data_IF_596486749185
#
_entry.id   IF_596486749185
#
_cell.length_a   1.000
_cell.length_b   1.000
_cell.length_c   1.000
_cell.angle_alpha   90.00
_cell.angle_beta   90.00
_cell.angle_gamma   90.00
#
_symmetry.space_group_name_H-M   'P 1'
#
loop_
_entity.id
_entity.type
_entity.pdbx_description
1 polymer ?
#
# COMPACT_ATOMS: atom_id res chain seq x y z
N UNK A 1 -21.76 23.56 -28.67
CA UNK A 1 -20.70 22.57 -28.02
C UNK A 1 -19.80 23.12 -26.52
N UNK A 2 -20.70 22.78 -25.63
CA UNK A 2 -20.09 23.34 -24.05
C UNK A 2 -19.50 22.14 -23.87
N UNK A 3 -18.37 22.56 -23.50
CA UNK A 3 -17.73 21.56 -22.72
C UNK A 3 -18.41 22.59 -21.18
N UNK A 4 -18.91 21.38 -20.58
CA UNK A 4 -18.94 21.16 -18.95
C UNK A 4 -17.46 21.59 -18.40
N UNK A 5 -17.38 22.49 -17.71
CA UNK A 5 -16.52 22.76 -16.60
C UNK A 5 -16.30 21.51 -15.89
N UNK A 6 -16.20 20.42 -15.40
CA UNK A 6 -15.83 19.47 -15.18
C UNK A 6 -15.09 20.12 -13.79
N UNK A 7 -15.52 20.39 -12.46
CA UNK A 7 -15.22 21.18 -10.98
C UNK A 7 -14.05 19.57 -10.40
N UNK A 8 -12.96 21.08 -11.15
CA UNK A 8 -11.91 19.42 -10.39
C UNK A 8 -11.56 19.43 -8.97
N UNK A 9 -11.97 18.28 -8.84
CA UNK A 9 -12.15 17.81 -7.32
C UNK A 9 -10.99 18.22 -6.94
N UNK A 10 -9.90 17.79 -7.20
CA UNK A 10 -8.41 18.88 -6.03
C UNK A 10 -7.15 19.19 -6.76
N UNK A 11 -6.97 19.79 -6.01
CA UNK A 11 -5.84 21.11 -6.85
C UNK A 11 -5.48 20.50 -7.92
N UNK A 12 -4.59 21.89 -9.12
CA UNK A 12 -4.17 21.05 -10.45
C UNK A 12 -2.91 20.62 -9.96
N UNK A 13 -1.80 20.61 -9.05
CA UNK A 13 -0.86 19.78 -8.46
C UNK A 13 -1.00 18.35 -8.56
N UNK A 14 -2.12 17.92 -8.20
CA UNK A 14 -2.45 16.26 -7.83
C UNK A 14 -2.63 15.43 -9.43
N UNK A 15 -2.71 16.58 -10.32
CA UNK A 15 -3.10 16.14 -11.74
C UNK A 15 -2.09 15.79 -12.22
N UNK A 16 -2.01 14.59 -13.09
CA UNK A 16 -0.54 14.25 -14.05
C UNK A 16 -1.00 15.01 -15.29
N UNK A 17 0.31 15.38 -16.82
CA UNK A 17 -0.27 15.76 -18.18
C UNK A 17 -1.26 15.38 -18.26
N UNK A 18 -1.87 14.12 -18.20
CA UNK A 18 -2.46 13.38 -18.63
C UNK A 18 -4.17 13.38 -18.35
N UNK A 19 -4.19 14.55 -17.26
CA UNK A 19 -4.90 15.22 -16.41
C UNK A 19 -5.65 13.98 -15.77
N UNK A 20 -5.11 12.95 -15.32
CA UNK A 20 -5.19 11.85 -14.00
C UNK A 20 -4.83 12.53 -12.50
N UNK A 21 -5.74 11.68 -11.54
CA UNK A 21 -5.17 12.16 -10.09
C UNK A 21 -4.11 11.18 -9.92
N UNK A 22 -3.02 11.95 -9.65
CA UNK A 22 -1.93 11.36 -9.18
C UNK A 22 -2.02 10.46 -7.36
N UNK A 23 -1.50 9.34 -6.95
CA UNK A 23 -1.56 8.86 -6.41
C UNK A 23 -0.72 9.71 -4.99
N UNK A 24 -1.03 10.09 -4.08
CA UNK A 24 -1.10 10.71 -3.13
C UNK A 24 0.54 10.39 -2.23
N UNK A 25 1.50 11.09 -2.09
CA UNK A 25 2.88 10.77 -1.86
C UNK A 25 2.69 10.20 -0.38
N UNK A 26 2.17 10.52 0.57
CA UNK A 26 1.67 10.07 1.77
C UNK A 26 1.38 8.23 1.71
N UNK A 27 0.79 7.85 0.56
CA UNK A 27 0.61 6.62 0.39
C UNK A 27 1.47 5.74 -0.05
N UNK A 28 2.59 5.98 -0.43
CA UNK A 28 3.99 5.43 -0.69
C UNK A 28 4.27 4.97 0.56
N UNK A 29 4.87 6.56 1.07
CA UNK A 29 5.82 6.87 2.19
C UNK A 29 4.67 5.90 3.33
N UNK A 30 3.30 5.82 4.29
CA UNK A 30 3.05 4.73 4.67
C UNK A 30 3.15 3.41 4.02
N UNK A 31 2.81 2.77 2.89
CA UNK A 31 3.23 1.47 2.56
C UNK A 31 4.78 0.98 2.98
N UNK A 32 5.76 2.24 2.48
CA UNK A 32 7.06 1.37 2.53
C UNK A 32 7.33 1.54 4.17
N UNK A 33 6.48 2.27 4.67
CA UNK A 33 7.26 2.03 6.69
C UNK A 33 6.63 0.77 6.98
N UNK A 34 5.47 0.46 6.61
CA UNK A 34 4.82 -0.90 6.84
C UNK A 34 5.27 -2.07 6.42
N UNK A 35 6.55 -1.83 5.36
CA UNK A 35 6.99 -2.64 4.27
C UNK A 35 8.30 -2.94 5.02
N UNK A 36 8.92 -2.25 6.02
CA UNK A 36 10.03 -1.82 7.14
C UNK A 36 10.52 -3.28 7.05
N UNK A 37 10.15 -4.38 7.56
CA UNK A 37 10.41 -5.71 7.56
C UNK A 37 11.00 -6.20 6.50
N UNK A 38 10.77 -5.90 5.19
CA UNK A 38 11.29 -6.13 3.77
C UNK A 38 12.80 -5.84 3.82
N UNK A 39 12.54 -4.16 4.11
CA UNK A 39 13.59 -3.97 3.89
C UNK A 39 14.99 -4.12 4.91
N UNK A 40 14.49 -4.33 6.01
CA UNK A 40 15.40 -4.92 7.41
C UNK A 40 15.73 -6.54 6.87
N UNK A 41 14.73 -7.15 5.99
CA UNK A 41 14.99 -8.45 5.32
C UNK A 41 16.09 -8.43 4.37
N UNK A 42 15.92 -7.81 3.77
CA UNK A 42 16.78 -7.42 2.51
C UNK A 42 18.57 -7.49 2.88
N UNK A 43 18.18 -5.72 3.78
CA UNK A 43 19.81 -5.44 4.36
C UNK A 43 20.28 -6.76 5.11
N UNK A 44 19.72 -7.64 5.70
CA UNK A 44 20.20 -8.40 6.29
C UNK A 44 20.83 -9.57 5.71
N UNK A 45 20.20 -10.09 4.60
CA UNK A 45 20.93 -10.97 3.84
C UNK A 45 21.66 -10.11 2.53
N UNK A 46 22.22 -8.67 2.55
CA UNK A 46 23.17 -8.21 1.81
C UNK A 46 24.67 -8.16 3.08
N UNK A 47 24.00 -8.14 4.25
CA UNK A 47 24.93 -7.73 5.31
C UNK A 47 25.24 -9.18 6.61
N UNK A 48 26.51 -9.83 5.72
CA UNK A 48 26.99 -11.18 6.14
C UNK A 48 27.60 -11.21 7.79
N UNK A 49 28.27 -10.04 7.78
CA UNK A 49 29.03 -10.02 8.92
C UNK A 49 27.68 -9.87 10.73
N UNK A 50 26.87 -8.82 10.21
CA UNK A 50 26.02 -8.46 11.17
C UNK A 50 24.76 -8.97 11.18
N UNK A 51 24.40 -9.94 10.16
CA UNK A 51 22.79 -10.21 10.03
C UNK A 51 21.78 -10.76 11.68
N UNK A 52 22.41 -11.46 11.96
CA UNK A 52 22.17 -12.01 13.22
C UNK A 52 21.86 -10.77 14.22
N UNK A 53 22.66 -9.67 14.29
CA UNK A 53 22.38 -8.62 15.27
C UNK A 53 20.93 -7.92 14.66
N UNK A 54 21.25 -7.45 13.81
CA UNK A 54 20.27 -6.74 13.23
C UNK A 54 18.83 -7.61 13.27
N UNK A 55 18.71 -8.79 13.00
CA UNK A 55 17.43 -9.73 13.06
C UNK A 55 16.98 -9.64 13.95
N UNK A 56 17.94 -9.94 15.25
CA UNK A 56 17.89 -10.23 17.08
C UNK A 56 17.38 -8.75 17.49
N UNK A 57 17.49 -7.17 16.80
CA UNK A 57 16.84 -6.41 17.85
C UNK A 57 15.30 -6.16 16.90
N UNK A 58 15.24 -6.75 16.33
CA UNK A 58 13.76 -6.74 15.56
C UNK A 58 13.10 -7.90 16.11
N UNK A 59 13.58 -8.54 15.60
CA UNK A 59 12.61 -10.06 15.83
C UNK A 59 13.83 -11.02 15.99
N UNK A 60 13.29 -11.13 17.86
CA UNK A 60 13.62 -12.35 18.58
C UNK A 60 13.98 -13.52 18.24
N UNK A 61 12.85 -13.79 17.29
CA UNK A 61 12.52 -15.27 16.80
C UNK A 61 12.63 -15.35 15.18
N UNK A 62 13.08 -16.01 14.81
CA UNK A 62 13.40 -16.48 13.43
C UNK A 62 11.70 -16.64 12.17
N UNK A 63 11.04 -17.26 13.32
CA UNK A 63 9.31 -17.49 12.78
C UNK A 63 8.60 -16.31 12.66
N UNK A 64 8.83 -15.73 13.44
CA UNK A 64 7.80 -13.95 13.99
C UNK A 64 7.92 -13.46 12.79
N UNK A 65 10.16 -13.25 12.14
CA UNK A 65 10.10 -12.54 10.84
C UNK A 65 9.45 -13.17 9.79
N UNK A 66 9.25 -14.10 9.82
CA UNK A 66 8.66 -14.61 8.48
C UNK A 66 6.97 -14.82 8.30
N UNK A 67 6.32 -14.87 9.35
CA UNK A 67 4.99 -14.35 9.31
C UNK A 67 5.00 -12.87 9.82
N UNK A 68 5.58 -12.25 9.77
CA UNK A 68 5.63 -10.66 9.66
C UNK A 68 5.97 -10.55 7.93
N UNK A 69 6.60 -11.10 7.83
CA UNK A 69 7.02 -10.55 5.67
C UNK A 69 5.60 -11.36 4.92
N UNK A 70 5.32 -12.69 5.11
CA UNK A 70 3.58 -12.98 4.68
C UNK A 70 2.72 -12.19 4.85
N UNK A 71 2.65 -11.05 6.46
CA UNK A 71 1.31 -10.51 6.67
C UNK A 71 1.48 -9.09 5.76
N UNK A 72 2.53 -8.63 5.70
CA UNK A 72 3.05 -7.56 4.69
C UNK A 72 2.63 -7.78 2.87
N UNK A 73 2.83 -8.98 2.65
CA UNK A 73 2.50 -8.96 1.01
C UNK A 73 1.65 -8.53 0.65
N UNK A 74 0.66 -8.03 1.07
CA UNK A 74 -1.01 -7.71 0.17
C UNK A 74 -0.57 -6.03 0.21
N UNK A 75 0.21 -5.34 0.82
CA UNK A 75 0.44 -4.10 1.15
C UNK A 75 1.62 -3.86 0.42
N UNK A 76 2.50 -4.91 -0.08
CA UNK A 76 3.55 -5.01 -1.20
C UNK A 76 2.50 -5.10 -2.39
N UNK A 77 1.94 -5.90 -2.30
CA UNK A 77 1.28 -6.05 -3.68
C UNK A 77 0.47 -4.83 -4.35
N UNK A 78 -0.34 -4.33 -2.90
CA UNK A 78 -1.25 -3.04 -3.81
C UNK A 78 0.02 -2.25 -3.98
N UNK A 79 1.01 -2.09 -3.42
CA UNK A 79 2.48 -0.66 -3.80
C UNK A 79 2.86 -1.22 -5.03
N UNK A 80 3.03 -1.97 -5.45
CA UNK A 80 3.39 -2.58 -6.74
C UNK A 80 2.10 -2.57 -7.64
N UNK A 81 0.89 -2.55 -7.27
CA UNK A 81 -0.19 -2.17 -8.47
C UNK A 81 -0.23 -0.74 -8.79
N UNK A 82 -0.40 -0.12 -7.72
CA UNK A 82 -0.04 1.51 -7.53
C UNK A 82 1.04 1.60 -8.64
N UNK A 83 2.24 1.68 -8.70
CA UNK A 83 3.14 1.81 -8.94
C UNK A 83 4.05 1.53 -10.37
N UNK A 84 3.10 0.40 -10.81
CA UNK A 84 3.24 -0.23 -12.27
C UNK A 84 1.83 0.10 -13.04
N UNK A 85 0.94 1.09 -12.74
CA UNK A 85 -0.13 1.64 -13.35
C UNK A 85 -0.26 1.76 -14.98
N UNK A 86 0.92 2.41 -14.72
CA UNK A 86 1.09 2.47 -16.70
C UNK A 86 1.12 0.94 -17.39
N UNK A 87 1.86 -0.17 -17.07
CA UNK A 87 1.90 -1.61 -17.19
C UNK A 87 0.50 -1.68 -17.67
N UNK A 88 -0.25 -1.90 -16.68
CA UNK A 88 -1.43 -2.43 -16.29
C UNK A 88 -2.74 -1.58 -17.56
N UNK A 89 -2.83 -0.18 -17.48
CA UNK A 89 -3.72 0.69 -18.43
C UNK A 89 -3.26 0.07 -19.80
N UNK A 90 -2.14 -0.10 -20.79
CA UNK A 90 -1.46 -0.57 -21.49
C UNK A 90 -2.11 -1.89 -21.79
N UNK A 91 -2.33 -3.08 -20.75
CA UNK A 91 -2.78 -4.62 -21.16
C UNK A 91 -4.43 -4.69 -21.01
N UNK A 92 -5.09 -3.44 -21.05
CA UNK A 92 -6.42 -3.03 -21.12
C UNK A 92 -7.31 -3.47 -19.44
N UNK A 93 -6.41 -3.91 -18.50
CA UNK A 93 -6.70 -4.56 -17.37
C UNK A 93 -7.64 -2.85 -16.65
N UNK A 94 -8.86 -3.03 -16.09
CA UNK A 94 -9.65 -2.12 -15.47
C UNK A 94 -9.85 -2.32 -14.27
N UNK A 95 -10.44 -3.75 -13.52
CA UNK A 95 -11.05 -3.85 -12.40
C UNK A 95 -10.08 -3.95 -11.51
N UNK A 96 -8.38 -3.70 -11.38
CA UNK A 96 -7.41 -3.91 -10.87
C UNK A 96 -7.40 -2.72 -9.66
N UNK A 97 -8.19 -1.60 -9.99
CA UNK A 97 -7.78 -0.25 -9.45
C UNK A 97 -9.07 -0.50 -8.55
N UNK A 98 -10.04 -1.25 -8.66
CA UNK A 98 -10.87 -1.46 -7.25
C UNK A 98 -10.02 -2.22 -6.16
N UNK A 99 -9.32 -3.18 -6.67
CA UNK A 99 -8.68 -4.51 -6.17
C UNK A 99 -7.57 -3.52 -4.60
N UNK A 100 -7.00 -2.09 -5.17
CA UNK A 100 -5.80 -1.36 -4.81
C UNK A 100 -6.20 -1.23 -3.04
N UNK A 101 -7.80 -0.63 -2.86
CA UNK A 101 -7.61 -0.30 -1.42
C UNK A 101 -8.23 -1.59 -0.66
N UNK A 102 -8.92 -2.35 -0.96
CA UNK A 102 -8.99 -3.73 -0.08
C UNK A 102 -8.06 -4.19 0.47
N UNK A 103 -6.84 -4.35 -1.03
CA UNK A 103 -5.65 -5.39 -0.68
C UNK A 103 -4.81 -4.49 0.82
N UNK A 104 -4.58 -3.35 -0.03
CA UNK A 104 -3.45 -2.60 1.64
C UNK A 104 -4.48 -2.38 2.51
N UNK A 105 -6.13 -2.26 3.07
CA UNK A 105 -6.62 -2.52 4.08
C UNK A 105 -6.05 -3.84 4.73
N UNK A 106 -6.67 -5.28 4.00
CA UNK A 106 -6.13 -6.31 4.37
C UNK A 106 -4.84 -6.69 4.91
N UNK A 107 -4.11 -5.94 4.08
CA UNK A 107 -2.09 -5.91 4.27
C UNK A 107 -2.37 -5.22 6.07
N UNK A 108 -2.46 -4.27 5.96
CA UNK A 108 -2.90 -3.49 7.74
C UNK A 108 -3.87 -4.16 8.82
N UNK A 109 -5.03 -4.57 8.47
CA UNK A 109 -5.16 -5.74 9.34
C UNK A 109 -4.68 -7.35 9.49
N UNK A 110 -3.91 -7.31 8.60
CA UNK A 110 -2.84 -8.71 8.71
C UNK A 110 -1.78 -8.50 9.61
N UNK A 111 -1.29 -7.61 9.71
CA UNK A 111 0.28 -6.81 10.25
C UNK A 111 -0.42 -6.55 11.56
N UNK A 112 -1.73 -6.31 11.83
CA UNK A 112 -2.02 -5.64 13.24
C UNK A 112 -2.53 -7.07 13.65
N UNK A 113 -3.04 -8.20 13.53
CA UNK A 113 -3.61 -9.36 13.67
C UNK A 113 -2.16 -10.21 14.19
N UNK A 114 -1.75 -10.01 13.62
CA UNK A 114 0.15 -10.82 13.78
C UNK A 114 0.97 -10.08 15.07
N UNK A 115 0.72 -8.29 15.09
CA UNK A 115 0.90 -7.99 16.55
C UNK A 115 0.39 -8.38 17.82
N UNK A 116 -1.06 -8.62 17.16
CA UNK A 116 -2.09 -8.31 18.10
C UNK A 116 -1.42 -10.01 19.24
N UNK A 117 -1.57 -11.36 17.83
CA UNK A 117 -1.35 -12.55 18.24
C UNK A 117 0.44 -12.52 18.99
N UNK A 118 1.50 -11.81 19.14
CA UNK A 118 2.37 -12.00 18.81
C UNK A 118 2.71 -11.48 20.80
N UNK A 119 1.52 -10.16 21.46
CA UNK A 119 1.31 -9.84 22.75
C UNK A 119 0.76 -10.21 23.71
N UNK A 120 -0.15 -11.25 22.80
CA UNK A 120 -0.99 -12.44 23.46
C UNK A 120 -0.11 -13.17 24.38
N UNK A 121 0.87 -14.09 23.24
CA UNK A 121 1.82 -15.09 23.47
C UNK A 121 2.99 -14.57 24.36
N UNK A 122 3.03 -13.13 24.98
CA UNK A 122 4.13 -12.70 25.99
C UNK A 122 3.53 -12.30 26.81
N UNK A 123 2.34 -13.10 27.01
CA UNK A 123 1.43 -12.49 28.33
C UNK A 123 1.12 -10.90 28.69
N UNK A 124 0.67 -10.10 27.61
CA UNK A 124 0.69 -8.51 27.68
C UNK A 124 1.82 -7.71 28.20
N UNK A 125 3.47 -8.28 28.20
CA UNK A 125 4.51 -7.46 28.04
C UNK A 125 4.10 -6.37 27.25
N UNK A 126 5.32 -5.62 28.10
CA UNK A 126 5.18 -4.08 27.37
C UNK A 126 6.03 -3.75 27.01
N UNK A 127 6.18 -3.64 25.50
CA UNK A 127 7.41 -3.31 25.05
C UNK A 127 7.04 -2.27 24.21
N UNK A 128 7.91 -1.11 23.85
CA UNK A 128 7.35 -0.17 23.13
C UNK A 128 7.48 -0.26 22.12
N UNK A 129 8.38 -1.12 21.11
CA UNK A 129 7.89 -0.90 19.66
C UNK A 129 7.42 -1.71 19.43
N UNK A 130 6.58 -2.47 19.46
CA UNK A 130 5.29 -3.61 19.55
C UNK A 130 4.24 -2.51 20.17
N UNK A 131 3.99 -1.56 20.67
CA UNK A 131 3.02 -0.65 21.27
C UNK A 131 3.01 0.29 19.52
N UNK A 132 4.96 0.49 19.53
CA UNK A 132 4.24 1.78 18.32
C UNK A 132 4.15 1.46 16.79
N UNK A 133 4.38 -0.01 17.05
CA UNK A 133 3.69 -0.94 15.33
C UNK A 133 2.34 -0.76 15.59
N UNK A 134 1.89 -0.90 16.86
CA UNK A 134 0.38 -1.24 16.65
C UNK A 134 -0.11 -0.18 17.01
N UNK A 135 -0.05 0.88 16.92
CA UNK A 135 -0.23 2.49 17.43
C UNK A 135 -0.11 2.63 15.41
N UNK A 136 1.01 2.24 14.96
CA UNK A 136 1.17 2.77 13.25
C UNK A 136 0.06 2.14 12.66
N UNK A 137 0.18 0.54 12.79
CA UNK A 137 -1.14 0.11 12.10
C UNK A 137 -2.47 1.15 12.11
N UNK A 138 -3.02 0.90 13.30
CA UNK A 138 -4.03 1.52 13.53
C UNK A 138 -4.30 2.93 12.62
N UNK A 139 -3.43 3.88 12.67
CA UNK A 139 -3.39 5.10 11.83
C UNK A 139 -2.89 4.54 10.68
N UNK A 140 -2.19 4.46 10.10
CA UNK A 140 -2.14 3.32 8.95
C UNK A 140 -4.07 2.96 7.94
N UNK A 141 -4.75 1.87 9.35
CA UNK A 141 -5.57 2.12 8.70
C UNK A 141 -6.74 3.32 8.50
N UNK A 142 -6.70 3.44 9.48
CA UNK A 142 -7.88 4.53 9.61
C UNK A 142 -7.43 5.75 8.88
N UNK A 143 -6.11 5.94 7.81
CA UNK A 143 -5.88 6.53 7.29
C UNK A 143 -6.22 6.32 5.83
N UNK A 144 -6.41 4.64 5.04
CA UNK A 144 -6.41 4.25 4.14
C UNK A 144 -7.86 4.21 4.10
N UNK A 145 -9.01 4.02 5.22
CA UNK A 145 -9.91 4.10 5.52
C UNK A 145 -10.70 5.45 5.11
N UNK A 146 -10.60 5.98 5.41
CA UNK A 146 -11.15 7.52 5.59
C UNK A 146 -10.77 8.42 4.37
N UNK A 147 -9.39 8.02 3.55
CA UNK A 147 -9.16 8.60 2.81
C UNK A 147 -10.19 9.34 1.46
N UNK A 148 -10.44 10.20 0.85
CA UNK A 148 -11.28 10.57 0.19
C UNK A 148 -10.09 10.97 -1.01
N UNK A 149 -8.88 11.30 -0.85
CA UNK A 149 -8.15 11.32 -2.34
C UNK A 149 -7.98 10.38 -2.97
N UNK A 150 -7.88 8.62 -2.04
CA UNK A 150 -7.72 7.01 -2.41
C UNK A 150 -8.99 7.11 -3.36
N UNK A 151 -9.75 7.48 -2.73
CA UNK A 151 -11.46 6.89 -3.01
C UNK A 151 -11.83 7.81 -4.30
N UNK A 152 -11.32 9.56 -5.04
CA UNK A 152 -11.69 9.95 -6.54
C UNK A 152 -10.58 9.62 -6.56
N UNK A 153 -8.96 9.16 -6.33
CA UNK A 153 -7.89 8.68 -7.37
C UNK A 153 -8.28 6.99 -8.48
N UNK A 154 -9.33 6.09 -7.42
CA UNK A 154 -9.79 4.71 -7.74
C UNK A 154 -10.83 5.40 -8.76
N UNK A 155 -11.54 5.73 -8.37
CA UNK A 155 -12.94 6.67 -9.39
C UNK A 155 -12.38 7.44 -10.58
N UNK A 156 -11.19 8.18 -10.52
CA UNK A 156 -10.88 8.38 -11.94
C UNK A 156 -10.00 7.50 -12.79
N UNK A 157 -9.19 6.37 -12.06
CA UNK A 157 -8.62 5.27 -12.98
C UNK A 157 -9.53 5.02 -13.25
N UNK A 158 -10.84 4.46 -12.86
CA UNK A 158 -12.07 3.96 -13.48
C UNK A 158 -12.02 4.15 -14.84
N UNK A 159 -12.77 5.47 -14.83
CA UNK A 159 -13.49 6.27 -15.59
C UNK A 159 -12.29 6.14 -17.11
N UNK A 160 -11.21 6.81 -16.70
CA UNK A 160 -10.45 7.35 -18.11
C UNK A 160 -9.78 5.38 -18.52
N UNK A 161 -10.09 4.58 -17.55
CA UNK A 161 -9.68 3.22 -17.67
C UNK A 161 -10.56 2.82 -18.73
N UNK A 162 -11.68 2.94 -18.70
CA UNK A 162 -12.82 2.83 -19.80
C UNK A 162 -13.42 3.24 -21.02
N UNK A 163 -12.61 4.48 -20.69
CA UNK A 163 -13.04 5.34 -22.25
C UNK A 163 -11.59 5.09 -23.25
N UNK A 164 -10.22 4.83 -22.44
CA UNK A 164 -9.27 4.30 -23.50
C UNK A 164 -9.70 2.91 -23.98
N UNK A 165 -10.12 1.94 -23.38
CA UNK A 165 -10.43 0.90 -24.31
C UNK A 165 -11.72 1.34 -24.99
N UNK A 166 -12.86 1.50 -24.88
CA UNK A 166 -13.70 2.32 -26.01
C UNK A 166 -12.89 2.33 -27.32
N UNK A 167 -12.05 3.52 -26.83
CA UNK A 167 -11.28 3.93 -28.25
C UNK A 167 -10.26 2.92 -29.00
N UNK A 168 -10.13 2.04 -28.30
CA UNK A 168 -9.03 0.87 -28.69
C UNK A 168 -9.94 -0.11 -29.52
N UNK A 169 -10.88 -0.43 -28.87
CA UNK A 169 -11.93 -1.29 -29.80
C UNK A 169 -12.98 -0.44 -30.81
N UNK A 170 -13.18 0.97 -31.27
CA UNK A 170 -13.08 1.55 -32.12
C UNK A 170 -12.60 1.87 -32.95
N UNK A 171 -11.39 1.33 -32.87
CA UNK A 171 -10.18 1.81 -34.07
C UNK A 171 -9.64 0.24 -34.49
N UNK A 172 -9.95 -1.10 -34.19
CA UNK A 172 -10.09 -2.38 -34.34
C UNK A 172 -11.23 -2.78 -35.80
#
# INVERSE_FOLDING_TARGET
MILGATMLKLPLQFYDESGRILPPKWLYALCMLLCIDWIAFVFSLASRAQTNELLSFFYPNKASLGIALIASLPILTGLLLVSQRDRLWKKGYIKWCTAIKPTILFGCFSLFAVQLTYLMDHEWGFEFVVALRMAFCLFALYAFWKSRHLRWMIEDWLIVGHEDNEKQANNL
#
